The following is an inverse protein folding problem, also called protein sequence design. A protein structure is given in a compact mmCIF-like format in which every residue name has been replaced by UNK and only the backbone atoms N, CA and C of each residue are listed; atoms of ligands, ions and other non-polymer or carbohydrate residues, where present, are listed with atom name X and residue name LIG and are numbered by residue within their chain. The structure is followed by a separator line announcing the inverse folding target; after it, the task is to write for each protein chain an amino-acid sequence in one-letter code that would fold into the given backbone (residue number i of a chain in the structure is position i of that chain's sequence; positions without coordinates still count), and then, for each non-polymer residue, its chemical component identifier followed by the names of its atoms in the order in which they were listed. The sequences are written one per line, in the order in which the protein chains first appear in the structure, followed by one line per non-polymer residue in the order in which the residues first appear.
data_IF_531793095474
#
_entry.id   IF_531793095474
#
_cell.length_a   1.000
_cell.length_b   1.000
_cell.length_c   1.000
_cell.angle_alpha   90.00
_cell.angle_beta   90.00
_cell.angle_gamma   90.00
#
_symmetry.space_group_name_H-M   'P 1'
#
loop_
_entity.id
_entity.type
_entity.pdbx_description
1 polymer ?
#
# COMPACT_ATOMS: atom_id res chain seq x y z
N UNK A 1 -18.71 -1.45 -0.72
CA UNK A 1 -17.41 -0.95 0.24
C UNK A 1 -16.41 -2.37 0.28
N UNK A 2 -15.09 -1.81 0.05
CA UNK A 2 -14.13 -2.83 -0.07
C UNK A 2 -13.50 -2.39 0.88
N UNK A 3 -12.63 -3.74 1.72
CA UNK A 3 -11.48 -3.09 2.78
C UNK A 3 -10.08 -3.83 2.19
N UNK A 4 -9.10 -2.70 2.01
CA UNK A 4 -7.70 -3.89 1.78
C UNK A 4 -6.80 -4.00 2.81
N UNK A 5 -6.72 -5.64 2.33
CA UNK A 5 -5.10 -6.17 3.67
C UNK A 5 -4.15 -5.05 2.66
N UNK A 6 -2.98 -5.25 3.49
CA UNK A 6 -1.37 -4.96 3.26
C UNK A 6 -0.95 -5.33 1.95
N UNK A 7 -1.56 -6.29 1.90
CA UNK A 7 -0.77 -7.35 0.77
C UNK A 7 -1.15 -6.78 -1.01
N UNK A 8 -2.41 -6.02 -0.83
CA UNK A 8 -3.31 -5.27 -2.13
C UNK A 8 -2.14 -3.90 -2.32
N UNK A 9 -1.73 -3.38 -1.44
CA UNK A 9 -1.35 -2.12 -1.10
C UNK A 9 0.02 -2.17 -1.45
N UNK A 10 0.56 -3.00 -0.69
CA UNK A 10 2.51 -3.66 -1.10
C UNK A 10 2.47 -4.09 -2.87
N UNK A 11 1.72 -4.66 -3.38
CA UNK A 11 2.13 -5.01 -4.47
C UNK A 11 1.63 -3.82 -5.46
N UNK A 12 0.37 -2.57 -5.34
CA UNK A 12 1.00 -1.42 -5.63
C UNK A 12 2.03 -0.89 -5.44
N UNK A 13 2.71 -0.76 -4.69
CA UNK A 13 4.30 0.05 -4.33
C UNK A 13 5.49 -0.97 -4.95
N UNK A 14 5.02 -2.19 -5.78
CA UNK A 14 6.23 -2.71 -6.71
C UNK A 14 6.43 -2.03 -7.48
N UNK A 15 7.62 -2.22 -8.12
CA UNK A 15 8.11 -1.23 -9.36
C UNK A 15 7.36 -1.96 -11.01
N UNK A 16 6.75 -3.46 -10.65
CA UNK A 16 6.34 -4.20 -11.90
C UNK A 16 5.19 -4.85 -11.13
N UNK A 17 3.90 -4.55 -10.69
CA UNK A 17 2.89 -4.53 -10.22
C UNK A 17 2.25 -5.60 -10.78
N UNK A 18 1.44 -6.68 -10.29
CA UNK A 18 0.30 -7.56 -10.86
C UNK A 18 -0.77 -6.97 -12.04
N UNK A 19 -0.72 -7.05 -13.54
CA UNK A 19 -1.58 -6.72 -14.01
C UNK A 19 -2.99 -6.87 -13.57
N UNK A 20 -3.45 -7.68 -13.00
CA UNK A 20 -4.81 -8.22 -12.65
C UNK A 20 -5.01 -7.45 -11.39
N UNK A 21 -4.20 -7.23 -10.69
CA UNK A 21 -3.91 -6.38 -8.94
C UNK A 21 -4.57 -5.01 -9.58
N UNK A 22 -3.94 -4.21 -10.65
CA UNK A 22 -3.44 -3.04 -11.62
C UNK A 22 -5.22 -2.98 -11.67
N UNK A 23 -5.49 -3.49 -12.97
CA UNK A 23 -6.94 -3.91 -13.28
C UNK A 23 -7.86 -4.07 -12.91
N UNK A 24 -8.32 -4.18 -11.50
CA UNK A 24 -9.00 -5.04 -10.63
C UNK A 24 -8.86 -3.47 -9.63
N UNK A 25 -7.76 -2.84 -9.33
CA UNK A 25 -8.09 -1.35 -8.60
C UNK A 25 -8.27 -0.67 -9.50
N UNK A 26 -8.35 -0.15 -10.70
CA UNK A 26 -9.10 1.26 -11.60
C UNK A 26 -10.15 0.99 -11.73
N UNK A 27 -11.02 -0.36 -11.41
CA UNK A 27 -12.38 -0.45 -11.24
C UNK A 27 -12.65 0.05 -10.27
N UNK A 28 -12.20 0.11 -8.97
CA UNK A 28 -12.32 0.36 -7.75
C UNK A 28 -13.31 2.36 -7.38
N UNK A 29 -14.31 3.04 -6.73
CA UNK A 29 -14.18 4.43 -6.52
C UNK A 29 -13.71 4.09 -5.37
N UNK A 30 -12.66 5.48 -5.53
CA UNK A 30 -12.15 5.92 -3.88
C UNK A 30 -12.97 5.80 -2.92
N UNK A 31 -14.02 6.37 -3.07
CA UNK A 31 -15.23 6.58 -1.82
C UNK A 31 -15.72 5.05 -1.95
N UNK A 32 -15.49 3.84 -2.00
CA UNK A 32 -15.66 2.63 -1.63
C UNK A 32 -15.04 1.77 -1.31
N UNK A 33 -13.64 2.58 -1.30
CA UNK A 33 -11.93 1.85 -0.52
C UNK A 33 -11.92 2.11 0.75
N UNK A 34 -11.43 0.98 1.73
CA UNK A 34 -11.15 1.49 2.91
C UNK A 34 -9.89 0.77 3.40
N UNK A 35 -8.92 0.99 4.47
CA UNK A 35 -8.09 0.49 5.37
C UNK A 35 -8.91 0.13 6.32
N UNK A 36 -8.17 -0.80 6.89
CA UNK A 36 -7.93 -0.88 8.83
C UNK A 36 -7.22 -0.22 9.35
N UNK A 37 -7.27 0.14 10.50
CA UNK A 37 -6.73 0.91 11.24
C UNK A 37 -4.85 -0.42 11.62
N UNK A 38 -5.33 -2.14 11.07
CA UNK A 38 -4.44 -2.58 11.19
C UNK A 38 -3.46 -2.44 10.34
N UNK A 39 -4.20 -2.39 8.96
CA UNK A 39 -3.35 -2.58 8.14
C UNK A 39 -2.29 -0.87 7.51
N UNK A 40 -3.12 0.09 8.45
CA UNK A 40 -2.63 0.85 8.83
C UNK A 40 -0.77 1.44 9.25
N UNK A 41 -1.08 0.24 10.57
CA UNK A 41 -0.07 0.24 11.21
C UNK A 41 0.62 -1.23 10.56
N UNK A 42 0.76 -1.97 10.18
CA UNK A 42 1.39 -2.95 9.23
C UNK A 42 2.09 -2.14 8.44
N UNK A 43 1.73 -0.82 7.70
CA UNK A 43 2.44 0.09 6.53
C UNK A 43 3.55 0.66 7.21
N UNK A 44 3.25 1.28 8.61
CA UNK A 44 4.11 2.14 9.41
C UNK A 44 4.99 1.59 10.02
N UNK A 45 4.89 0.10 9.91
CA UNK A 45 5.89 -0.69 10.69
C UNK A 45 7.28 -1.33 10.02
N UNK A 46 6.53 -1.67 8.53
CA UNK A 46 7.33 -1.72 7.15
C UNK A 46 7.90 -0.58 6.94
N UNK A 47 7.73 0.73 7.05
CA UNK A 47 8.38 1.80 6.52
C UNK A 47 8.96 1.93 7.79
N UNK A 48 9.24 2.05 9.31
CA UNK A 48 10.26 2.24 10.29
C UNK A 48 11.33 1.08 9.83
N UNK A 49 10.86 0.04 9.75
CA UNK A 49 11.98 -1.27 9.08
C UNK A 49 12.60 -0.48 7.81
N UNK A 50 12.70 0.00 7.59
CA UNK A 50 13.66 0.74 6.41
C UNK A 50 14.78 0.97 6.90
N UNK A 51 15.91 0.22 5.99
CA UNK A 51 17.20 0.68 5.88
C UNK A 51 17.54 2.24 5.87
N UNK A 52 18.29 2.93 6.68
CA UNK A 52 18.84 4.10 6.02
C UNK A 52 18.97 4.31 4.51
N UNK A 53 18.69 5.11 3.87
CA UNK A 53 18.80 5.90 2.57
C UNK A 53 17.68 6.14 1.83
N UNK A 54 17.96 6.62 0.60
CA UNK A 54 16.58 7.75 -0.42
C UNK A 54 15.25 7.00 -0.32
N UNK A 55 15.37 5.77 -0.23
CA UNK A 55 13.80 4.93 0.03
C UNK A 55 13.35 5.41 1.42
N UNK A 56 13.44 5.66 2.71
CA UNK A 56 13.86 5.84 3.93
C UNK A 56 13.55 7.59 3.76
N UNK A 57 14.13 8.10 3.06
CA UNK A 57 13.88 9.94 3.35
C UNK A 57 12.98 10.01 2.58
N UNK A 58 13.01 10.00 1.52
CA UNK A 58 11.32 9.98 0.76
C UNK A 58 10.16 9.72 1.65
N UNK A 59 9.85 8.45 2.29
CA UNK A 59 9.00 8.26 2.88
C UNK A 59 8.94 8.81 4.55
N UNK A 60 9.69 9.09 5.28
CA UNK A 60 9.72 9.78 6.38
C UNK A 60 9.11 11.00 6.34
N UNK A 61 8.07 11.66 7.53
CA UNK A 61 7.08 12.63 7.09
C UNK A 61 8.31 13.90 7.62
#
# INVERSE_FOLDING_TARGET
MIVLDTNILSELMRSGPDGAVLAWMSRQSMMTIFITTMTQADILYGLALLPEGRRRDLLEL
#
